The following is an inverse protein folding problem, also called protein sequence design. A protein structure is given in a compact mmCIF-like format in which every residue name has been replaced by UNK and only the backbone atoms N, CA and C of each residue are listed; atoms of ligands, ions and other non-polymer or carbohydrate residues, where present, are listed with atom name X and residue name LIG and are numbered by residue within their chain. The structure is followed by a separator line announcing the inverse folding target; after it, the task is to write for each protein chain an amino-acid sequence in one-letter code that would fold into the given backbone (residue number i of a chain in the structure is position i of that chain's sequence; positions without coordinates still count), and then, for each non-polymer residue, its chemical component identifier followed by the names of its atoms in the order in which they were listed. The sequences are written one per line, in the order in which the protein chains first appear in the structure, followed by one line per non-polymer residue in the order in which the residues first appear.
data_IF_030205381654
#
_entry.id   IF_030205381654
#
_cell.length_a   1.000
_cell.length_b   1.000
_cell.length_c   1.000
_cell.angle_alpha   90.00
_cell.angle_beta   90.00
_cell.angle_gamma   90.00
#
_symmetry.space_group_name_H-M   'P 1'
#
loop_
_entity.id
_entity.type
_entity.pdbx_description
1 polymer ?
#
# COMPACT_ATOMS: atom_id res chain seq x y z
N UNK A 1 12.15 4.12 0.40
CA UNK A 1 11.69 3.15 1.91
C UNK A 1 12.89 2.65 2.53
N UNK A 2 12.86 3.42 3.61
CA UNK A 2 13.91 2.85 5.10
C UNK A 2 13.74 1.39 5.84
N UNK A 3 14.71 0.78 6.05
CA UNK A 3 14.27 -0.59 6.67
C UNK A 3 13.30 -0.29 7.95
N UNK A 4 13.49 0.77 8.55
CA UNK A 4 12.69 1.04 9.60
C UNK A 4 10.84 1.00 8.94
N UNK A 5 10.82 1.98 8.22
CA UNK A 5 9.35 2.13 7.28
C UNK A 5 8.86 0.20 7.09
N UNK A 6 10.00 -0.10 6.64
CA UNK A 6 9.80 -1.52 6.42
C UNK A 6 9.14 -2.61 7.31
N UNK A 7 10.19 -2.58 8.48
CA UNK A 7 9.65 -3.25 9.61
C UNK A 7 8.24 -3.00 10.42
N UNK A 8 8.13 -1.31 10.24
CA UNK A 8 6.57 -0.58 10.61
C UNK A 8 5.50 -0.87 9.77
N UNK A 9 5.13 -1.17 8.64
CA UNK A 9 4.71 -1.21 8.00
C UNK A 9 3.35 -1.38 8.00
N UNK A 10 3.48 -2.89 8.51
CA UNK A 10 1.69 -3.29 9.17
C UNK A 10 1.65 -2.52 10.06
N UNK A 11 1.72 -1.66 10.81
CA UNK A 11 1.25 -0.39 11.92
C UNK A 11 1.43 0.92 11.52
N UNK A 12 1.50 1.08 10.33
CA UNK A 12 2.26 2.27 9.61
C UNK A 12 1.19 3.42 9.79
N UNK A 13 0.19 3.39 10.53
CA UNK A 13 -1.07 4.38 10.93
C UNK A 13 0.05 5.17 12.09
N UNK A 14 0.03 4.41 12.65
CA UNK A 14 0.60 4.68 14.63
C UNK A 14 2.08 5.10 14.54
N UNK A 15 3.27 4.63 13.61
CA UNK A 15 4.31 4.19 13.05
C UNK A 15 4.86 5.97 12.57
N UNK A 16 6.17 6.68 13.64
CA UNK A 16 6.61 7.96 13.61
C UNK A 16 7.60 7.90 12.25
N UNK A 17 7.84 6.38 11.64
CA UNK A 17 8.57 6.48 10.40
C UNK A 17 8.47 6.47 9.24
N UNK A 18 6.67 7.00 8.69
CA UNK A 18 5.94 7.67 8.34
C UNK A 18 5.55 8.90 8.05
N UNK A 19 5.68 9.76 7.10
CA UNK A 19 5.04 11.12 7.12
C UNK A 19 3.99 11.14 6.89
N UNK A 20 3.22 12.31 6.81
CA UNK A 20 1.66 12.25 6.52
C UNK A 20 1.14 11.58 5.32
N UNK A 21 1.96 12.49 4.45
CA UNK A 21 1.43 12.11 2.95
C UNK A 21 1.85 10.68 2.68
N UNK A 22 2.99 10.18 2.99
CA UNK A 22 3.20 8.68 2.86
C UNK A 22 2.01 7.69 3.77
N UNK A 23 1.29 8.18 4.80
CA UNK A 23 0.37 7.60 5.58
C UNK A 23 -1.13 7.81 4.33
N UNK A 24 -1.10 8.73 3.83
CA UNK A 24 -2.50 9.32 3.01
C UNK A 24 -2.58 8.50 1.61
N UNK A 25 -1.13 8.08 1.24
CA UNK A 25 -0.90 7.11 -0.10
C UNK A 25 -1.18 5.63 0.46
N UNK A 26 -0.73 5.13 1.65
CA UNK A 26 -0.54 4.09 2.34
C UNK A 26 -2.34 4.23 2.59
N UNK A 27 -2.91 4.90 3.27
CA UNK A 27 -4.52 4.36 3.33
C UNK A 27 -5.28 4.49 2.31
N UNK A 28 -4.87 5.05 1.03
CA UNK A 28 -5.37 4.74 -0.49
C UNK A 28 -5.18 2.78 -0.99
N UNK A 29 -3.72 2.79 -0.88
CA UNK A 29 -3.32 1.57 -1.52
C UNK A 29 -4.06 0.36 -0.22
N UNK A 30 -4.16 0.56 1.31
CA UNK A 30 -5.05 -0.48 1.74
C UNK A 30 -6.48 -0.91 1.28
N UNK A 31 -7.41 0.72 0.99
CA UNK A 31 -8.48 0.56 0.64
C UNK A 31 -8.97 0.15 -1.03
N UNK A 32 -7.68 0.13 -1.66
CA UNK A 32 -8.02 -0.26 -2.92
C UNK A 32 -7.70 -1.79 -2.80
N UNK A 33 -6.65 -2.60 -1.93
CA UNK A 33 -6.67 -3.80 -1.92
C UNK A 33 -7.68 -4.34 -1.69
N UNK A 34 -9.13 -3.66 -0.86
CA UNK A 34 -10.07 -4.69 -0.79
C UNK A 34 -10.91 -5.56 -1.43
N UNK A 35 -11.15 -6.60 -1.30
CA UNK A 35 -12.19 -6.72 -1.92
C UNK A 35 -13.87 -7.13 -1.29
N UNK A 36 -14.81 -6.39 -1.66
CA UNK A 36 -15.10 -5.40 -2.83
C UNK A 36 -13.69 -4.07 -2.44
N UNK A 37 -13.54 -3.38 -3.44
CA UNK A 37 -13.03 -1.90 -3.20
C UNK A 37 -14.05 -0.79 -2.94
N UNK A 38 -13.44 -0.36 -1.98
CA UNK A 38 -14.16 1.09 -1.37
C UNK A 38 -13.63 2.05 -0.82
N UNK A 39 -12.69 3.43 -0.95
CA UNK A 39 -12.54 4.19 -1.19
C UNK A 39 -13.48 5.20 -0.30
N UNK A 40 -13.34 5.29 0.98
CA UNK A 40 -14.18 6.67 1.78
C UNK A 40 -14.04 7.75 0.91
N UNK A 41 -15.24 9.06 0.86
CA UNK A 41 -15.06 10.57 0.50
C UNK A 41 -14.51 10.71 0.63
N UNK A 42 -14.34 10.70 2.61
CA UNK A 42 -13.43 11.49 3.60
C UNK A 42 -11.70 11.51 2.80
N UNK A 43 -11.71 10.10 3.28
CA UNK A 43 -10.03 9.80 2.06
C UNK A 43 -9.86 10.54 1.29
N UNK A 44 -11.07 10.39 0.13
CA UNK A 44 -10.38 11.45 -1.21
C UNK A 44 -10.49 13.03 -0.97
N UNK A 45 -11.10 13.22 0.20
CA UNK A 45 -11.22 14.90 0.13
C UNK A 45 -9.58 15.09 0.49
N UNK A 46 -9.22 14.27 1.59
CA UNK A 46 -7.85 14.84 2.63
C UNK A 46 -6.50 14.13 1.36
N UNK A 47 -6.70 13.39 0.48
CA UNK A 47 -5.88 13.26 -0.58
C UNK A 47 -5.99 14.19 -1.64
N UNK A 48 -7.17 15.32 -2.13
CA UNK A 48 -6.99 16.06 -2.80
C UNK A 48 -6.32 17.24 -2.60
N UNK A 49 -6.78 17.19 -1.55
CA UNK A 49 -6.30 18.44 -0.50
C UNK A 49 -4.81 18.46 -0.25
N UNK A 50 -3.95 17.50 -0.50
CA UNK A 50 -2.38 16.91 -0.62
C UNK A 50 -1.73 16.89 -1.82
N UNK A 51 -2.54 16.32 -2.89
CA UNK A 51 -2.14 15.77 -4.04
C UNK A 51 -2.67 16.74 -5.00
N UNK A 52 -2.21 16.76 -6.08
CA UNK A 52 -2.91 16.98 -7.52
C UNK A 52 -3.58 16.10 -8.23
N UNK A 53 -4.24 16.36 -9.47
CA UNK A 53 -4.93 15.71 -10.03
C UNK A 53 -4.26 14.28 -10.25
N UNK A 54 -3.25 14.71 -11.24
CA UNK A 54 -2.31 14.05 -11.90
C UNK A 54 -1.76 13.17 -10.98
N UNK A 55 -0.99 13.26 -10.04
CA UNK A 55 -0.12 12.93 -8.99
C UNK A 55 -1.14 11.94 -8.59
N UNK A 56 -2.49 11.78 -8.22
CA UNK A 56 -3.60 10.98 -7.89
C UNK A 56 -4.69 9.82 -8.77
N UNK A 57 -3.97 10.45 -10.00
CA UNK A 57 -4.25 9.45 -11.31
C UNK A 57 -3.05 8.20 -11.45
N UNK A 58 -1.84 8.98 -11.21
CA UNK A 58 -0.26 8.21 -10.96
C UNK A 58 -0.55 7.33 -9.80
N UNK A 59 -0.60 7.59 -8.41
CA UNK A 59 -0.55 6.76 -7.21
C UNK A 59 -1.93 5.77 -7.45
N UNK A 60 -3.26 5.87 -8.00
CA UNK A 60 -3.91 5.04 -7.92
C UNK A 60 -3.82 4.13 -9.08
N UNK A 61 -3.47 4.61 -10.19
CA UNK A 61 -2.60 3.61 -11.38
C UNK A 61 -1.58 2.17 -10.89
N UNK A 62 -0.47 3.39 -10.03
CA UNK A 62 0.90 2.38 -9.39
C UNK A 62 0.04 0.99 -8.48
N UNK A 63 -1.06 1.32 -7.87
CA UNK A 63 -1.61 0.34 -6.71
C UNK A 63 -2.29 -0.57 -7.53
N UNK A 64 -3.13 -0.03 -8.34
CA UNK A 64 -3.87 -0.72 -9.33
C UNK A 64 -3.22 -1.59 -10.59
N UNK A 65 -1.72 -1.53 -10.47
CA UNK A 65 -1.02 -2.14 -11.42
C UNK A 65 -0.36 -3.23 -10.08
N UNK A 66 -0.31 -3.33 -9.19
CA UNK A 66 0.25 -4.14 -8.20
C UNK A 66 -1.30 -5.17 -7.96
N UNK A 67 -2.55 -4.84 -7.42
CA UNK A 67 -3.38 -5.27 -7.74
C UNK A 67 -3.39 -6.78 -8.22
N UNK A 68 -3.12 -6.00 -10.24
CA UNK A 68 -3.15 -7.17 -11.35
C UNK A 68 -1.60 -8.19 -11.18
N UNK A 69 -0.60 -7.89 -10.56
CA UNK A 69 0.45 -8.39 -10.59
C UNK A 69 0.00 -9.67 -9.57
N UNK A 70 -0.60 -9.29 -7.87
CA UNK A 70 -1.25 -10.26 -7.14
C UNK A 70 -1.73 -11.22 -7.78
N UNK A 71 -2.81 -10.56 -8.43
CA UNK A 71 -4.27 -11.60 -8.66
C UNK A 71 -3.36 -12.46 -9.99
N UNK A 72 -2.50 -11.95 -11.11
CA UNK A 72 -1.98 -12.46 -12.32
C UNK A 72 -0.76 -13.81 -11.16
N UNK A 73 -0.36 -13.59 -10.37
CA UNK A 73 0.97 -14.35 -9.82
C UNK A 73 0.30 -15.58 -8.95
N UNK A 74 -0.96 -15.25 -8.57
CA UNK A 74 -2.14 -15.96 -7.85
C UNK A 74 -3.08 -17.29 -8.65
N UNK A 75 -3.01 -16.54 -9.80
CA UNK A 75 -3.15 -17.91 -11.07
C UNK A 75 -2.22 -19.02 -11.45
N UNK A 76 -0.94 -18.47 -11.66
CA UNK A 76 0.13 -19.29 -11.61
C UNK A 76 1.01 -19.71 -11.45
N UNK A 77 0.66 -19.73 -9.64
CA UNK A 77 1.23 -20.05 -8.62
C UNK A 77 2.77 -19.70 -8.20
N UNK A 78 2.74 -18.46 -8.83
CA UNK A 78 4.36 -18.03 -8.73
C UNK A 78 4.25 -17.33 -7.28
N UNK A 79 5.95 -18.16 -6.98
CA UNK A 79 5.79 -17.92 -5.32
C UNK A 79 7.05 -16.97 -4.89
N UNK A 80 7.34 -16.96 -3.90
CA UNK A 80 8.56 -15.66 -3.73
C UNK A 80 9.78 -16.30 -4.00
N UNK A 81 10.89 -15.65 -4.67
CA UNK A 81 12.22 -16.04 -4.69
C UNK A 81 13.17 -16.44 -4.12
N UNK A 82 13.03 -16.41 -2.80
CA UNK A 82 14.31 -15.90 -1.78
C UNK A 82 14.51 -15.08 -1.48
N UNK A 83 14.42 -13.97 -1.68
CA UNK A 83 15.14 -12.66 -1.38
C UNK A 83 14.67 -12.21 0.05
N UNK A 84 14.01 -12.82 1.12
CA UNK A 84 13.57 -12.46 2.08
C UNK A 84 13.80 -13.28 2.98
N UNK A 85 14.27 -14.53 2.27
CA UNK A 85 14.92 -15.79 3.79
C UNK A 85 16.06 -15.02 4.82
N UNK A 86 15.33 -15.00 5.92
CA UNK A 86 15.59 -14.82 7.17
C UNK A 86 15.23 -13.14 7.71
N UNK A 87 14.69 -12.50 6.25
CA UNK A 87 14.29 -11.41 6.56
C UNK A 87 12.89 -11.21 7.30
N UNK A 88 12.46 -9.90 8.18
CA UNK A 88 11.14 -9.57 8.67
C UNK A 88 10.20 -9.56 7.56
N UNK A 89 9.34 -10.05 7.33
CA UNK A 89 7.77 -10.63 6.73
C UNK A 89 7.07 -9.17 7.63
N UNK A 90 6.77 -7.90 7.06
CA UNK A 90 6.08 -7.13 8.25
C UNK A 90 4.38 -7.56 7.38
N UNK A 91 4.23 -9.17 8.28
CA UNK A 91 2.66 -9.45 8.49
C UNK A 91 2.05 -8.18 9.42
N UNK A 92 0.56 -7.81 8.75
CA UNK A 92 -0.09 -7.25 9.71
C UNK A 92 -0.42 -8.39 11.26
N UNK A 93 -0.40 -7.46 11.76
CA UNK A 93 -1.25 -8.12 13.10
C UNK A 93 -2.71 -7.94 13.14
N UNK A 94 -2.90 -9.21 13.69
CA UNK A 94 -4.42 -10.04 13.51
C UNK A 94 -5.33 -9.00 13.90
#
# INVERSE_FOLDING_TARGET
MTERQLQEMGRYRESSAFSADERLALDLAVEMSKAPVAVPDELLVRLRARFGEAELVELAAAIAWEGYRARFNLVFGVSAVGFSEGAVCALPER
#
